data_IF_194177911452
#
_entry.id   IF_194177911452
#
_cell.length_a   1.000
_cell.length_b   1.000
_cell.length_c   1.000
_cell.angle_alpha   90.00
_cell.angle_beta   90.00
_cell.angle_gamma   90.00
#
_symmetry.space_group_name_H-M   'P 1'
#
loop_
_entity.id
_entity.type
_entity.pdbx_description
1 polymer ?
#
# COMPACT_ATOMS: atom_id res chain seq x y z
N UNK A 1 86.39 -7.12 -19.32
CA UNK A 1 86.11 -7.73 -18.03
C UNK A 1 84.89 -7.27 -17.12
N UNK A 2 84.10 -8.20 -16.81
CA UNK A 2 82.65 -8.13 -16.12
C UNK A 2 82.65 -6.82 -15.27
N UNK A 3 81.50 -5.90 -15.61
CA UNK A 3 80.39 -4.96 -15.14
C UNK A 3 79.76 -5.81 -14.26
N UNK A 4 79.55 -5.83 -12.81
CA UNK A 4 78.64 -6.92 -12.50
C UNK A 4 77.25 -6.09 -11.83
N UNK A 5 75.95 -6.83 -12.08
CA UNK A 5 74.97 -6.14 -12.15
C UNK A 5 74.17 -6.82 -10.73
N UNK A 6 73.74 -5.75 -9.52
CA UNK A 6 73.33 -5.73 -8.62
C UNK A 6 71.87 -6.12 -8.57
N UNK A 7 71.51 -7.23 -8.33
CA UNK A 7 70.03 -7.69 -8.25
C UNK A 7 69.42 -7.50 -6.86
N UNK A 8 68.10 -6.04 -6.49
CA UNK A 8 67.89 -5.96 -5.76
C UNK A 8 66.50 -7.13 -5.69
N UNK A 9 66.17 -7.70 -4.90
CA UNK A 9 65.55 -8.80 -4.57
C UNK A 9 64.19 -7.92 -3.61
N UNK A 10 63.32 -7.06 -4.73
CA UNK A 10 62.14 -6.61 -3.81
C UNK A 10 61.37 -7.74 -3.30
N UNK A 11 61.07 -7.92 -2.39
CA UNK A 11 60.36 -9.11 -1.68
C UNK A 11 59.39 -8.21 -1.27
N UNK A 12 58.29 -8.34 -2.11
CA UNK A 12 56.65 -7.99 -1.85
C UNK A 12 55.97 -9.29 -1.17
N UNK A 13 55.48 -8.73 -0.22
CA UNK A 13 54.57 -9.03 0.95
C UNK A 13 52.86 -8.60 0.22
N UNK A 14 52.38 -9.75 -0.08
CA UNK A 14 50.73 -9.81 -0.52
C UNK A 14 50.41 -10.30 0.42
N UNK A 15 49.73 -8.87 1.27
CA UNK A 15 48.75 -8.71 2.31
C UNK A 15 47.31 -9.31 1.56
N UNK A 16 46.93 -10.62 1.72
CA UNK A 16 45.92 -10.68 1.24
C UNK A 16 44.87 -10.51 2.59
N UNK A 17 44.25 -9.06 2.29
CA UNK A 17 43.42 -8.77 3.39
C UNK A 17 41.57 -9.77 2.97
N UNK A 18 41.76 -10.07 3.95
CA UNK A 18 40.01 -11.10 4.06
C UNK A 18 38.90 -10.18 4.48
N UNK A 19 38.61 -9.87 3.37
CA UNK A 19 37.00 -8.68 3.65
C UNK A 19 36.10 -10.09 4.51
N UNK A 20 35.92 -9.59 5.84
CA UNK A 20 34.87 -10.25 6.36
C UNK A 20 33.78 -10.51 5.27
N UNK A 21 33.35 -11.65 4.92
CA UNK A 21 32.20 -12.43 4.64
C UNK A 21 31.08 -11.12 4.94
N UNK A 22 30.13 -10.28 4.09
CA UNK A 22 29.18 -9.73 4.94
C UNK A 22 28.22 -11.12 4.90
N UNK A 23 28.32 -11.93 5.99
CA UNK A 23 26.38 -12.46 6.47
C UNK A 23 25.52 -11.91 5.69
N UNK A 24 25.04 -11.90 4.48
CA UNK A 24 23.91 -11.48 4.12
C UNK A 24 22.79 -11.62 5.33
N UNK A 25 22.42 -10.65 5.83
CA UNK A 25 21.18 -10.92 6.95
C UNK A 25 19.78 -11.39 6.53
N UNK A 26 19.94 -12.19 6.85
CA UNK A 26 18.26 -13.31 6.92
C UNK A 26 17.29 -12.45 6.95
N UNK A 27 16.41 -13.02 5.85
CA UNK A 27 15.77 -11.85 5.44
C UNK A 27 14.52 -12.26 6.63
N UNK A 28 13.42 -11.31 6.34
CA UNK A 28 12.19 -10.72 7.76
C UNK A 28 10.81 -11.39 7.12
N UNK A 29 10.21 -12.27 8.19
CA UNK A 29 8.96 -12.67 7.54
C UNK A 29 7.81 -11.20 7.58
N UNK A 30 7.13 -11.41 6.87
CA UNK A 30 5.87 -10.25 7.52
C UNK A 30 4.46 -10.84 6.11
N UNK A 31 3.66 -10.76 7.17
CA UNK A 31 2.13 -11.01 6.23
C UNK A 31 1.78 -9.58 5.24
N UNK A 32 1.49 -10.18 4.14
CA UNK A 32 1.00 -8.81 2.86
C UNK A 32 0.07 -9.41 2.62
N UNK A 33 -1.09 -8.57 2.12
CA UNK A 33 -2.04 -8.67 1.57
C UNK A 33 -2.02 -8.91 -0.18
N UNK A 34 -2.70 -9.45 -0.87
CA UNK A 34 -2.51 -9.87 -2.10
C UNK A 34 -3.58 -10.14 -2.85
N UNK A 35 -4.02 -9.36 -3.93
CA UNK A 35 -5.12 -9.05 -4.44
C UNK A 35 -5.36 -9.76 -5.75
N UNK A 36 -6.42 -10.81 -5.91
CA UNK A 36 -6.31 -11.38 -7.48
C UNK A 36 -7.17 -10.61 -8.66
N UNK A 37 -6.60 -10.88 -9.77
CA UNK A 37 -7.30 -10.40 -11.21
C UNK A 37 -8.69 -9.95 -11.05
N UNK A 38 -9.22 -11.65 -10.22
CA UNK A 38 -11.22 -11.39 -9.87
C UNK A 38 -11.04 -10.97 -8.62
N UNK A 39 -10.67 -9.85 -7.89
CA UNK A 39 -11.08 -8.90 -6.58
C UNK A 39 -10.60 -9.57 -5.65
N UNK A 40 -10.87 -10.69 -5.11
CA UNK A 40 -10.63 -11.48 -3.63
C UNK A 40 -9.13 -11.06 -3.35
N UNK A 41 -8.86 -11.20 -1.86
CA UNK A 41 -7.73 -10.13 -1.49
C UNK A 41 -7.37 -11.67 -0.12
N UNK A 42 -6.15 -12.16 -0.57
CA UNK A 42 -5.58 -12.30 0.65
C UNK A 42 -5.04 -12.28 1.30
N UNK A 43 -3.98 -12.82 2.22
CA UNK A 43 -3.17 -12.26 3.17
C UNK A 43 -2.11 -13.69 3.07
N UNK A 44 -0.82 -13.48 2.73
CA UNK A 44 0.53 -14.44 2.92
C UNK A 44 1.49 -14.22 3.23
N UNK A 45 1.87 -15.09 4.05
CA UNK A 45 3.51 -15.06 4.93
C UNK A 45 4.29 -15.14 4.19
N UNK A 46 5.24 -13.99 3.66
CA UNK A 46 6.28 -13.92 2.90
C UNK A 46 7.72 -13.39 3.72
N UNK A 47 8.79 -14.41 3.11
CA UNK A 47 10.17 -13.91 3.77
C UNK A 47 10.71 -13.07 2.37
N UNK A 48 10.33 -11.52 3.23
CA UNK A 48 11.20 -10.65 2.29
C UNK A 48 12.60 -10.69 2.50
N UNK A 49 13.60 -10.53 1.62
CA UNK A 49 14.88 -10.20 1.78
C UNK A 49 15.10 -8.54 3.12
N UNK A 50 16.24 -9.05 3.95
CA UNK A 50 16.30 -7.80 5.02
C UNK A 50 17.04 -6.73 4.24
N UNK A 51 17.38 -6.89 3.21
CA UNK A 51 17.58 -5.14 1.85
C UNK A 51 15.74 -4.56 2.18
N UNK A 52 14.71 -4.88 1.88
CA UNK A 52 13.51 -4.16 1.92
C UNK A 52 13.42 -2.98 3.05
N UNK A 53 13.86 -4.05 4.45
CA UNK A 53 13.98 -2.80 5.67
C UNK A 53 15.44 -2.53 6.01
N UNK A 54 16.21 -2.79 5.39
CA UNK A 54 17.78 -2.19 6.03
C UNK A 54 17.82 -0.78 6.10
N UNK A 55 18.75 -0.04 6.59
CA UNK A 55 19.13 1.26 6.82
C UNK A 55 19.68 1.92 5.25
N UNK A 56 18.90 2.34 4.71
CA UNK A 56 19.22 3.07 3.52
C UNK A 56 20.31 4.35 3.46
N UNK A 57 21.01 4.26 2.53
CA UNK A 57 21.62 5.68 2.56
C UNK A 57 20.82 6.95 1.78
N UNK A 58 20.77 8.34 2.58
CA UNK A 58 19.81 9.32 2.35
C UNK A 58 19.51 9.02 0.74
N UNK A 59 18.43 8.94 -0.03
CA UNK A 59 17.96 8.95 -0.80
C UNK A 59 18.20 10.32 -1.57
N UNK A 60 18.68 10.50 -2.83
CA UNK A 60 18.88 11.74 -3.44
C UNK A 60 17.61 12.67 -3.38
N UNK A 61 17.60 13.54 -3.71
CA UNK A 61 16.56 14.66 -3.14
C UNK A 61 15.75 14.76 -4.53
N UNK A 62 14.24 13.80 -4.51
CA UNK A 62 13.22 13.38 -5.21
C UNK A 62 12.61 15.07 -5.20
N UNK A 63 12.50 15.49 -6.88
CA UNK A 63 11.21 16.46 -7.52
C UNK A 63 9.94 16.15 -6.77
N UNK A 64 9.16 16.80 -6.23
CA UNK A 64 8.27 16.79 -5.89
C UNK A 64 7.19 17.79 -6.54
N UNK A 65 5.95 16.85 -7.40
CA UNK A 65 5.27 17.82 -7.72
C UNK A 65 3.51 17.72 -7.01
N UNK A 66 2.77 18.89 -6.39
CA UNK A 66 1.53 18.64 -6.27
C UNK A 66 1.03 18.54 -7.51
N UNK A 67 -0.24 17.63 -7.53
CA UNK A 67 -1.05 16.84 -8.46
C UNK A 67 -2.53 17.28 -8.11
N UNK A 68 -2.46 17.62 -6.92
CA UNK A 68 -3.72 18.12 -6.42
C UNK A 68 -3.52 18.96 -4.81
N UNK A 69 -3.75 20.12 -4.54
CA UNK A 69 -3.22 20.90 -3.33
C UNK A 69 -4.41 21.52 -2.59
N UNK A 70 -5.46 20.85 -2.35
CA UNK A 70 -6.92 21.19 -1.42
C UNK A 70 -6.74 22.00 -0.09
N UNK A 71 -5.45 21.87 0.42
CA UNK A 71 -5.07 22.47 1.63
C UNK A 71 -4.02 22.26 2.51
N UNK A 72 -3.81 23.01 3.71
CA UNK A 72 -2.30 22.74 4.25
C UNK A 72 -2.70 21.22 5.21
N UNK A 73 -1.32 20.35 4.99
CA UNK A 73 -1.33 18.93 5.44
C UNK A 73 -1.67 18.75 6.84
N UNK A 74 -2.03 19.37 7.43
CA UNK A 74 -2.69 19.10 9.02
C UNK A 74 -3.97 19.39 8.82
N UNK A 75 -4.84 19.31 7.70
CA UNK A 75 -5.84 19.33 7.36
C UNK A 75 -6.71 19.01 6.21
N UNK A 76 -5.72 18.27 5.79
CA UNK A 76 -6.11 17.15 4.52
C UNK A 76 -4.92 16.11 4.17
N UNK A 77 -5.80 14.87 4.09
CA UNK A 77 -5.40 14.19 3.52
C UNK A 77 -3.98 13.73 2.43
N UNK A 78 -2.53 13.63 3.12
CA UNK A 78 -1.59 13.77 2.13
C UNK A 78 -1.42 12.17 1.45
N UNK A 79 -1.98 11.88 0.24
CA UNK A 79 -1.22 10.17 -0.12
C UNK A 79 -0.18 10.74 -1.41
N UNK A 80 0.97 10.45 -1.04
CA UNK A 80 1.86 10.31 -1.43
C UNK A 80 2.44 9.49 -2.58
N UNK A 81 2.62 9.69 -3.85
CA UNK A 81 2.73 8.58 -5.08
C UNK A 81 3.88 8.95 -5.06
N UNK A 82 4.91 7.39 -4.88
CA UNK A 82 6.25 7.24 -5.51
C UNK A 82 6.85 6.96 -6.86
N UNK A 83 7.27 6.89 -7.53
CA UNK A 83 7.32 5.93 -8.66
C UNK A 83 8.56 5.26 -8.22
N UNK A 84 8.52 4.23 -9.22
CA UNK A 84 9.53 2.86 -9.04
C UNK A 84 9.89 2.28 -10.48
N UNK A 85 11.09 2.10 -11.52
CA UNK A 85 11.16 1.69 -12.55
C UNK A 85 10.87 2.50 -13.52
N UNK A 86 11.00 3.65 -13.11
CA UNK A 86 11.17 4.76 -14.70
C UNK A 86 12.07 5.12 -14.48
N UNK A 87 12.73 5.15 -15.72
CA UNK A 87 14.20 6.29 -16.26
C UNK A 87 13.91 7.78 -16.32
N UNK A 88 14.76 8.60 -16.22
CA UNK A 88 14.82 9.92 -16.54
C UNK A 88 14.04 10.17 -17.69
N UNK A 89 14.28 9.40 -18.81
CA UNK A 89 12.95 9.79 -20.42
C UNK A 89 11.38 8.96 -20.10
N UNK A 90 10.98 8.59 -19.28
CA UNK A 90 9.66 8.19 -19.02
C UNK A 90 8.91 8.76 -17.87
N UNK A 91 9.59 9.94 -17.36
CA UNK A 91 9.07 10.52 -16.11
C UNK A 91 7.46 11.12 -16.41
N UNK A 92 7.18 11.51 -17.82
CA UNK A 92 6.24 11.99 -18.19
C UNK A 92 5.03 10.42 -18.51
N UNK A 93 5.24 9.19 -18.64
CA UNK A 93 4.79 8.18 -18.72
C UNK A 93 4.70 8.21 -17.14
N UNK A 94 5.56 8.19 -16.21
CA UNK A 94 4.76 8.31 -14.99
C UNK A 94 4.02 8.99 -14.35
N UNK A 95 4.01 10.87 -14.76
CA UNK A 95 2.83 11.38 -14.34
C UNK A 95 1.51 11.02 -15.07
N UNK A 96 1.65 10.21 -15.81
CA UNK A 96 0.05 10.04 -16.99
C UNK A 96 -0.35 8.55 -15.93
N UNK A 97 0.62 7.59 -15.59
CA UNK A 97 -0.22 6.72 -14.69
C UNK A 97 -0.54 7.03 -13.20
N UNK A 98 0.38 8.36 -13.01
CA UNK A 98 -0.19 8.84 -11.58
C UNK A 98 -1.62 9.24 -12.01
N UNK A 99 -1.79 10.34 -12.89
CA UNK A 99 -3.11 10.81 -13.36
C UNK A 99 -4.27 10.17 -13.31
N UNK A 100 -3.94 8.42 -14.08
CA UNK A 100 -5.09 7.39 -14.10
C UNK A 100 -5.36 6.55 -12.38
N UNK A 101 -4.11 6.38 -11.99
CA UNK A 101 -4.71 5.51 -10.98
C UNK A 101 -5.57 6.96 -10.13
N UNK A 102 -4.48 8.17 -9.90
CA UNK A 102 -5.64 9.09 -9.09
C UNK A 102 -7.15 9.00 -9.84
N UNK A 103 -7.40 9.39 -10.78
CA UNK A 103 -8.70 9.76 -11.88
C UNK A 103 -9.87 7.83 -11.18
N UNK A 104 -8.80 7.23 -11.37
CA UNK A 104 -9.37 5.73 -10.93
C UNK A 104 -9.73 5.60 -9.75
N UNK A 105 -8.99 5.99 -8.97
CA UNK A 105 -9.13 6.19 -6.96
C UNK A 105 -9.96 7.04 -6.24
N UNK A 106 -10.83 8.42 -7.65
CA UNK A 106 -11.69 9.35 -7.06
C UNK A 106 -12.85 8.82 -8.20
N UNK A 107 -12.92 7.47 -8.50
CA UNK A 107 -14.26 7.21 -9.54
C UNK A 107 -15.33 6.48 -8.83
N UNK A 108 -14.88 6.62 -7.06
CA UNK A 108 -16.05 5.71 -6.29
C UNK A 108 -16.09 6.20 -5.53
N UNK A 109 -17.34 5.86 -4.41
CA UNK A 109 -17.96 6.65 -3.34
C UNK A 109 -17.16 6.18 -2.19
N UNK A 110 -16.83 6.73 -1.28
CA UNK A 110 -16.97 7.78 -0.93
C UNK A 110 -15.58 9.44 -1.34
N UNK A 111 -14.55 8.54 -2.03
CA UNK A 111 -13.78 9.54 -2.48
C UNK A 111 -14.07 10.58 -3.36
N UNK A 112 -14.86 10.12 -4.24
CA UNK A 112 -15.48 11.08 -5.56
C UNK A 112 -16.17 12.22 -4.94
N UNK A 113 -17.13 12.37 -3.59
CA UNK A 113 -17.33 13.27 -3.24
C UNK A 113 -16.78 13.76 -2.37
N UNK A 114 -15.71 13.41 -1.60
CA UNK A 114 -14.71 14.09 -0.81
C UNK A 114 -13.26 14.41 -1.24
N UNK A 115 -13.08 14.10 -2.86
CA UNK A 115 -11.89 14.67 -3.07
C UNK A 115 -10.67 15.70 -2.58
N UNK A 116 -11.73 16.66 -2.35
CA UNK A 116 -11.36 18.08 -2.07
C UNK A 116 -10.61 17.41 -0.25
N UNK A 117 -10.47 16.27 0.49
CA UNK A 117 -10.01 16.22 1.36
C UNK A 117 -8.53 15.26 1.22
N UNK A 118 -7.87 15.66 -0.21
CA UNK A 118 -6.58 14.79 -0.30
C UNK A 118 -5.89 16.17 -0.44
N UNK A 119 -4.60 15.80 -0.46
CA UNK A 119 -3.41 16.41 -1.44
C UNK A 119 -2.73 15.59 -2.04
N UNK A 120 -2.71 15.40 -3.30
CA UNK A 120 -1.63 14.32 -3.85
C UNK A 120 -0.69 15.24 -4.39
N UNK A 121 0.69 13.87 -4.05
CA UNK A 121 1.66 14.48 -4.04
C UNK A 121 2.49 13.68 -4.93
N UNK A 122 3.10 13.67 -6.18
CA UNK A 122 3.53 12.98 -7.32
C UNK A 122 5.18 13.50 -6.88
N UNK A 123 5.88 11.83 -6.64
CA UNK A 123 7.39 11.98 -5.89
C UNK A 123 8.18 11.23 -7.31
N UNK A 124 9.07 12.37 -8.07
CA UNK A 124 9.74 12.09 -8.97
C UNK A 124 11.12 11.57 -8.49
N UNK A 125 11.03 10.01 -8.89
CA UNK A 125 12.31 8.98 -8.35
C UNK A 125 12.65 8.73 -10.00
N UNK A 126 13.81 8.54 -10.40
CA UNK A 126 14.78 8.18 -11.44
C UNK A 126 15.03 6.83 -10.94
N UNK A 127 15.26 5.87 -12.03
CA UNK A 127 15.45 4.65 -11.52
C UNK A 127 16.60 4.69 -12.80
N UNK A 128 17.56 3.53 -13.07
CA UNK A 128 18.33 3.04 -13.41
C UNK A 128 17.90 2.22 -15.01
N UNK A 129 17.27 1.65 -14.46
CA UNK A 129 16.35 0.65 -15.24
C UNK A 129 14.99 0.91 -15.89
N UNK A 130 14.75 1.04 -16.58
CA UNK A 130 12.60 0.29 -17.36
C UNK A 130 12.47 -1.06 -16.36
N UNK A 131 11.27 -0.90 -16.49
CA UNK A 131 10.44 -1.44 -15.74
C UNK A 131 10.80 -2.20 -13.87
N UNK A 132 10.59 -3.36 -14.10
CA UNK A 132 10.52 -3.83 -12.62
C UNK A 132 11.35 -5.78 -12.88
N UNK A 133 12.00 -5.74 -11.29
CA UNK A 133 11.91 -7.19 -11.63
C UNK A 133 10.99 -8.23 -11.93
N UNK A 134 11.36 -9.32 -12.72
CA UNK A 134 10.78 -10.44 -12.46
C UNK A 134 9.36 -10.51 -13.37
N UNK A 135 10.01 -9.09 -14.35
CA UNK A 135 8.45 -8.55 -15.64
C UNK A 135 9.23 -8.45 -17.04
N UNK A 136 8.72 -8.86 -17.41
CA UNK A 136 7.54 -10.16 -18.26
C UNK A 136 7.74 -11.22 -17.19
N UNK A 137 9.29 -11.65 -17.13
CA UNK A 137 9.66 -12.86 -17.20
C UNK A 137 10.09 -13.18 -15.60
N UNK A 138 10.10 -14.04 -14.68
CA UNK A 138 10.37 -14.33 -13.66
C UNK A 138 12.33 -14.74 -13.74
N UNK A 139 13.18 -14.05 -12.85
CA UNK A 139 14.45 -14.35 -13.42
C UNK A 139 14.97 -12.50 -13.81
N UNK A 140 14.62 -12.04 -14.65
CA UNK A 140 15.11 -10.85 -14.77
C UNK A 140 14.86 -10.07 -13.83
N UNK A 141 16.48 -9.11 -13.51
CA UNK A 141 16.52 -8.57 -12.55
C UNK A 141 16.80 -6.93 -13.43
N UNK A 142 16.41 -5.93 -12.57
CA UNK A 142 16.17 -4.86 -12.57
C UNK A 142 16.52 -3.51 -11.34
N UNK A 143 18.02 -3.05 -11.77
CA UNK A 143 18.26 -1.92 -10.83
C UNK A 143 17.56 -0.74 -11.03
N UNK A 144 16.19 -0.83 -10.02
CA UNK A 144 15.36 0.35 -9.86
C UNK A 144 15.78 1.03 -8.79
N UNK A 145 15.16 2.38 -8.31
CA UNK A 145 15.58 3.15 -6.88
C UNK A 145 14.94 2.58 -5.89
N UNK A 146 13.82 1.79 -5.94
CA UNK A 146 13.23 0.96 -4.65
C UNK A 146 13.25 -0.72 -4.77
N UNK A 147 13.85 -1.07 -5.77
CA UNK A 147 14.38 -2.12 -6.41
C UNK A 147 12.88 -3.27 -6.19
N UNK A 148 11.55 -2.46 -7.04
CA UNK A 148 10.40 -3.36 -7.13
C UNK A 148 10.63 -4.66 -7.89
N UNK A 149 9.92 -5.68 -7.36
CA UNK A 149 9.98 -7.05 -7.61
C UNK A 149 8.64 -7.85 -7.91
N UNK A 150 7.75 -8.75 -8.92
CA UNK A 150 7.18 -9.16 -8.42
C UNK A 150 7.87 -10.35 -8.15
N UNK A 151 6.25 -11.63 -7.95
CA UNK A 151 6.96 -13.11 -7.45
C UNK A 151 7.22 -13.08 -6.09
N UNK A 152 7.07 -12.04 -5.00
CA UNK A 152 7.71 -11.97 -3.58
C UNK A 152 6.67 -12.66 -3.47
N UNK A 153 7.42 -13.50 -2.23
CA UNK A 153 6.84 -14.91 -1.58
C UNK A 153 6.57 -15.99 -2.28
N UNK A 154 6.86 -15.88 -3.52
CA UNK A 154 6.75 -16.72 -4.74
C UNK A 154 4.86 -16.91 -5.31
N UNK A 155 4.53 -15.41 -4.61
CA UNK A 155 3.04 -15.26 -5.11
C UNK A 155 3.42 -14.11 -6.73
N UNK A 156 3.32 -14.70 -7.96
CA UNK A 156 3.38 -13.77 -8.75
C UNK A 156 3.45 -12.62 -9.14
N UNK A 157 1.96 -12.01 -8.44
CA UNK A 157 1.12 -10.53 -8.50
C UNK A 157 1.67 -9.95 -7.55
N UNK A 158 2.14 -10.49 -6.23
CA UNK A 158 2.68 -9.72 -5.28
C UNK A 158 4.10 -8.61 -5.76
N UNK A 159 3.84 -7.47 -5.80
CA UNK A 159 4.46 -6.77 -6.10
C UNK A 159 5.16 -6.49 -4.99
N UNK A 160 6.62 -6.33 -5.07
CA UNK A 160 7.14 -6.36 -3.15
C UNK A 160 8.04 -5.24 -3.45
N UNK A 161 8.43 -4.47 -2.88
CA UNK A 161 9.66 -3.19 -2.68
C UNK A 161 10.63 -2.72 -1.26
N UNK A 162 11.34 -1.79 -1.90
CA UNK A 162 12.33 -1.64 -0.37
C UNK A 162 11.28 -0.58 0.28
N UNK A 163 10.88 -0.65 1.71
CA UNK A 163 9.73 0.18 2.25
C UNK A 163 10.29 1.03 2.56
N UNK A 164 11.70 0.81 3.06
CA UNK A 164 12.94 2.06 3.70
C UNK A 164 13.04 3.10 2.62
N UNK A 165 13.46 2.85 2.00
CA UNK A 165 13.18 3.47 0.11
C UNK A 165 12.37 4.20 0.13
N UNK A 166 11.03 3.70 -0.32
CA UNK A 166 10.16 4.18 -0.29
C UNK A 166 9.73 5.62 0.43
N UNK A 167 9.32 4.86 2.16
CA UNK A 167 9.52 5.89 2.70
C UNK A 167 10.58 7.59 3.31
N UNK A 168 11.90 7.07 2.52
CA UNK A 168 12.98 8.16 2.36
C UNK A 168 12.45 9.11 1.57
N UNK A 169 11.81 8.76 0.28
CA UNK A 169 11.72 9.33 -0.99
C UNK A 169 10.52 10.26 -0.74
N UNK A 170 8.75 9.29 -0.49
CA UNK A 170 7.55 9.71 0.54
C UNK A 170 8.39 11.10 0.99
N UNK A 171 8.98 11.17 2.37
CA UNK A 171 9.46 12.30 3.21
C UNK A 171 9.91 13.49 2.57
N UNK A 172 9.89 13.55 1.15
CA UNK A 172 10.04 15.21 0.46
C UNK A 172 9.29 15.70 0.61
N UNK A 173 7.65 15.20 0.39
CA UNK A 173 6.78 15.49 0.25
C UNK A 173 6.18 16.38 1.75
N UNK A 174 5.79 17.76 1.82
CA UNK A 174 5.09 18.44 2.94
C UNK A 174 4.82 17.38 4.36
N UNK A 175 4.12 16.61 3.71
CA UNK A 175 3.46 15.67 4.67
C UNK A 175 3.07 14.18 4.21
N UNK A 176 2.88 12.95 4.80
CA UNK A 176 2.89 11.85 4.65
C UNK A 176 1.19 11.02 5.10
N UNK A 177 0.38 10.70 4.46
CA UNK A 177 -1.10 10.07 5.71
C UNK A 177 -0.91 8.55 4.72
N UNK A 178 -0.14 8.28 3.48
CA UNK A 178 -0.66 7.18 2.80
C UNK A 178 0.60 6.98 1.68
N UNK A 179 1.06 6.13 1.72
CA UNK A 179 2.44 5.77 0.27
C UNK A 179 1.99 4.82 -0.22
N UNK A 180 1.90 5.58 -1.68
CA UNK A 180 1.18 4.58 -3.06
C UNK A 180 3.47 4.73 -3.82
N UNK A 181 3.44 3.53 -3.86
CA UNK A 181 4.62 3.06 -4.83
C UNK A 181 4.01 2.39 -6.31
N UNK A 182 4.12 3.61 -7.23
CA UNK A 182 3.58 2.70 -8.39
C UNK A 182 4.74 2.54 -9.64
N UNK A 183 4.71 1.44 -9.61
CA UNK A 183 5.55 0.59 -10.40
C UNK A 183 5.59 0.76 -11.76
N UNK A 184 6.52 0.54 -12.87
CA UNK A 184 6.40 0.81 -13.67
C UNK A 184 6.73 -0.55 -14.85
N UNK A 185 5.45 -0.79 -14.75
CA UNK A 185 4.56 -2.03 -15.05
C UNK A 185 3.14 -2.38 -15.81
N UNK A 186 2.92 -3.15 -16.65
CA UNK A 186 1.64 -3.22 -17.22
C UNK A 186 0.70 -4.67 -16.74
N UNK A 187 1.68 -5.28 -15.88
CA UNK A 187 1.37 -6.80 -15.53
C UNK A 187 0.48 -6.10 -14.14
N UNK A 188 -0.47 -6.96 -14.21
CA UNK A 188 -1.65 -6.86 -13.14
C UNK A 188 -0.86 -7.37 -11.67
N UNK A 189 -0.74 -6.42 -10.88
CA UNK A 189 -0.04 -6.64 -9.30
C UNK A 189 0.14 -5.74 -8.87
N UNK A 190 0.14 -5.82 -6.55
CA UNK A 190 0.50 -4.66 -6.35
C UNK A 190 0.11 -5.25 -4.51
N UNK A 191 0.18 -4.63 -3.84
CA UNK A 191 0.82 -5.28 -2.52
C UNK A 191 -0.05 -4.10 -1.18
N UNK A 192 -0.56 -4.55 -0.33
CA UNK A 192 -1.39 -3.44 0.66
C UNK A 192 -0.34 -3.14 1.62
N UNK A 193 -0.79 -2.65 2.48
CA UNK A 193 -0.21 -1.89 3.74
C UNK A 193 0.54 -0.47 3.76
N UNK A 194 0.86 0.06 4.92
CA UNK A 194 1.68 1.20 5.22
C UNK A 194 2.17 2.33 3.75
N UNK A 195 3.26 1.03 3.01
CA UNK A 195 3.37 1.34 1.78
C UNK A 195 2.75 0.23 0.99
N UNK A 196 1.23 1.16 0.39
CA UNK A 196 0.85 0.38 -0.49
C UNK A 196 1.63 0.26 -2.29
N UNK A 197 1.98 -0.95 -2.78
CA UNK A 197 2.43 -0.74 -3.99
C UNK A 197 0.88 -1.19 -5.31
N UNK A 198 1.41 -0.63 -6.44
CA UNK A 198 0.44 -1.15 -7.40
C UNK A 198 1.44 -0.62 -8.94
N UNK A 199 0.81 -1.53 -9.73
CA UNK A 199 1.38 -1.48 -11.23
C UNK A 199 1.03 -0.01 -11.74
N UNK A 200 1.56 0.94 -12.17
CA UNK A 200 0.76 2.10 -12.74
C UNK A 200 0.25 2.41 -14.15
N UNK A 201 1.13 1.19 -14.81
CA UNK A 201 0.18 0.84 -16.49
C UNK A 201 -0.65 -0.03 -16.51
N UNK A 202 -1.18 -0.79 -15.07
CA UNK A 202 -2.81 -1.35 -15.49
C UNK A 202 -3.68 -0.64 -14.16
N UNK A 203 -4.56 -0.08 -15.29
CA UNK A 203 -6.04 0.71 -14.50
C UNK A 203 -6.53 -0.34 -13.38
N UNK A 204 -6.79 -1.99 -13.31
CA UNK A 204 -7.06 -2.95 -12.46
C UNK A 204 -6.39 -3.02 -11.15
N UNK A 205 -5.21 -2.37 -11.40
CA UNK A 205 -4.31 -2.51 -9.88
C UNK A 205 -4.44 -1.02 -9.42
N UNK A 206 -5.21 -0.04 -9.74
CA UNK A 206 -5.51 1.03 -8.99
C UNK A 206 -6.30 0.78 -8.21
N UNK A 207 -7.45 -0.22 -8.14
CA UNK A 207 -8.32 -0.68 -7.01
C UNK A 207 -7.70 -1.01 -5.84
N UNK A 208 -6.28 -1.15 -5.74
CA UNK A 208 -5.62 -1.75 -4.79
C UNK A 208 -5.94 -0.21 -3.68
N UNK A 209 -5.77 0.35 -3.63
CA UNK A 209 -5.78 1.80 -3.12
C UNK A 209 -6.82 2.13 -2.42
N UNK A 210 -8.03 1.97 -3.54
CA UNK A 210 -9.18 2.44 -3.34
C UNK A 210 -9.63 1.19 -1.39
N UNK A 211 -8.91 -0.04 -1.50
CA UNK A 211 -8.71 -0.88 0.07
C UNK A 211 -8.38 -0.78 0.83
N UNK A 212 -7.21 0.02 0.20
CA UNK A 212 -6.03 0.40 1.57
C UNK A 212 -6.38 1.60 2.01
N UNK A 213 -7.00 2.36 1.32
CA UNK A 213 -7.03 3.72 2.10
C UNK A 213 -8.46 3.70 3.01
N UNK A 214 -9.19 2.51 2.78
CA UNK A 214 -10.22 2.14 3.67
C UNK A 214 -9.72 2.13 5.11
N UNK A 215 -8.46 0.90 5.10
CA UNK A 215 -7.83 1.11 6.63
C UNK A 215 -7.45 2.62 7.02
N UNK A 216 -6.66 3.15 6.21
CA UNK A 216 -5.89 4.61 6.48
C UNK A 216 -6.67 5.59 7.23
N UNK A 217 -7.69 5.56 6.37
CA UNK A 217 -8.63 6.73 6.58
C UNK A 217 -10.17 6.48 7.40
N UNK A 218 -10.52 5.13 7.20
CA UNK A 218 -11.96 4.77 7.82
C UNK A 218 -11.44 3.70 9.00
N UNK A 219 -10.24 3.29 8.96
CA UNK A 219 -10.40 2.31 10.07
C UNK A 219 -10.89 1.25 10.26
N UNK A 220 -11.26 0.77 8.85
CA UNK A 220 -11.53 -0.11 8.46
C UNK A 220 -11.33 -1.77 8.82
N UNK A 221 -11.86 -2.14 8.99
CA UNK A 221 -11.05 -4.50 8.98
C UNK A 221 -11.45 -4.45 7.76
N UNK A 222 -10.65 -5.22 7.45
CA UNK A 222 -10.69 -6.66 6.53
C UNK A 222 -12.11 -7.37 6.53
N UNK A 223 -12.62 -7.73 5.94
CA UNK A 223 -14.29 -8.19 5.77
C UNK A 223 -13.92 -9.66 4.92
N UNK A 224 -12.66 -10.61 4.48
CA UNK A 224 -12.72 -11.54 4.31
C UNK A 224 -12.37 -12.43 5.17
N UNK A 225 -12.54 -13.50 5.26
CA UNK A 225 -12.41 -14.79 6.30
C UNK A 225 -11.60 -16.03 6.32
N UNK A 226 -10.31 -15.67 5.65
CA UNK A 226 -9.01 -16.26 5.61
C UNK A 226 -8.07 -15.28 6.12
N UNK A 227 -7.09 -16.08 6.56
CA UNK A 227 -5.68 -15.52 7.65
C UNK A 227 -5.93 -15.89 9.08
N UNK A 228 -4.98 -15.20 9.62
CA UNK A 228 -4.45 -15.56 11.28
C UNK A 228 -5.91 -14.85 11.79
N UNK A 229 -6.96 -15.54 12.31
CA UNK A 229 -7.92 -14.86 13.02
C UNK A 229 -7.78 -14.52 14.32
N UNK A 230 -8.19 -13.37 14.61
CA UNK A 230 -8.25 -12.87 16.18
C UNK A 230 -9.75 -12.85 16.61
N UNK A 231 -10.58 -13.99 17.61
CA UNK A 231 -11.63 -13.41 17.73
C UNK A 231 -12.26 -13.00 18.78
N UNK A 232 -11.34 -11.71 19.55
CA UNK A 232 -11.79 -10.76 19.80
C UNK A 232 -12.49 -9.13 19.57
N UNK A 233 -13.23 -9.22 20.24
CA UNK A 233 -14.31 -8.13 19.59
C UNK A 233 -13.31 -6.31 18.79
N UNK A 234 -13.38 -6.30 17.66
CA UNK A 234 -12.98 -5.16 17.13
C UNK A 234 -13.17 -3.79 17.59
N UNK A 235 -12.22 -2.73 17.29
CA UNK A 235 -12.69 -1.73 17.53
C UNK A 235 -13.14 -1.26 15.81
N UNK A 236 -12.96 -1.49 15.21
CA UNK A 236 -12.73 -1.52 13.62
C UNK A 236 -14.92 -1.43 13.35
N UNK A 237 -15.27 -0.49 12.81
CA UNK A 237 -16.67 -0.40 12.69
C UNK A 237 -17.21 -1.39 11.59
N UNK A 238 -16.41 -1.90 10.62
CA UNK A 238 -17.13 -2.92 9.88
C UNK A 238 -17.29 -4.43 10.20
N UNK A 239 -16.72 -4.31 11.65
CA UNK A 239 -16.53 -6.04 12.14
C UNK A 239 -16.94 -6.47 13.60
N UNK A 240 -17.60 -7.65 13.23
CA UNK A 240 -18.42 -7.73 14.75
C UNK A 240 -18.15 -9.22 15.39
N UNK A 241 -18.22 -9.69 16.80
CA UNK A 241 -18.31 -10.96 17.25
C UNK A 241 -19.40 -10.62 17.37
N UNK A 242 -20.53 -10.00 17.30
CA UNK A 242 -21.86 -9.60 17.90
C UNK A 242 -22.77 -10.34 17.32
N UNK A 243 -23.71 -10.55 17.58
CA UNK A 243 -25.13 -11.53 16.78
C UNK A 243 -26.02 -9.99 16.60
N UNK A 244 -26.56 -10.04 15.73
CA UNK A 244 -27.83 -8.85 15.20
C UNK A 244 -28.67 -8.91 16.58
N UNK A 245 -29.27 -9.43 17.10
CA UNK A 245 -29.87 -9.09 18.34
C UNK A 245 -28.78 -8.35 19.73
N UNK A 246 -27.57 -8.91 19.37
CA UNK A 246 -26.81 -8.07 20.70
C UNK A 246 -26.55 -6.71 20.39
N UNK A 247 -26.23 -6.51 18.71
CA UNK A 247 -25.68 -5.20 18.20
C UNK A 247 -27.00 -4.38 18.70
N UNK A 248 -28.51 -5.03 18.19
CA UNK A 248 -29.82 -4.00 18.37
C UNK A 248 -29.90 -3.85 19.78
N UNK A 249 -29.51 -4.63 20.67
CA UNK A 249 -30.08 -4.48 22.62
C UNK A 249 -28.78 -3.77 22.79
N UNK A 250 -27.15 -3.45 22.77
CA UNK A 250 -26.50 -2.78 23.34
C UNK A 250 -26.58 -1.31 21.93
N UNK A 251 -26.83 -1.28 21.27
CA UNK A 251 -27.06 -0.06 19.94
C UNK A 251 -25.13 0.04 19.79
N UNK A 252 -24.43 -0.97 19.30
CA UNK A 252 -23.62 -0.96 18.88
C UNK A 252 -23.60 -1.21 17.58
N UNK A 253 -22.24 -0.83 16.70
CA UNK A 253 -21.67 -1.11 15.48
C UNK A 253 -22.47 -0.55 14.19
N UNK A 254 -23.59 -1.54 13.56
CA UNK A 254 -24.60 -0.94 13.02
C UNK A 254 -25.75 -1.24 12.74
N UNK A 255 -25.91 -1.24 13.80
CA UNK A 255 -27.25 -1.88 14.51
C UNK A 255 -28.25 -0.98 13.70
N UNK A 256 -28.33 0.32 13.10
CA UNK A 256 -28.76 1.54 12.92
C UNK A 256 -29.38 1.12 11.38
N UNK A 257 -28.40 0.31 10.77
CA UNK A 257 -28.79 0.17 9.35
C UNK A 257 -29.18 -1.52 9.38
N UNK A 258 -29.60 -2.38 10.51
CA UNK A 258 -29.73 -3.79 10.17
C UNK A 258 -30.80 -3.92 9.55
N UNK A 259 -30.94 -4.63 8.02
CA UNK A 259 -32.38 -4.42 7.56
C UNK A 259 -32.52 -3.60 6.57
N UNK A 260 -31.52 -2.59 6.24
CA UNK A 260 -31.99 -1.38 5.27
C UNK A 260 -30.90 -1.74 4.10
N UNK A 261 -31.71 -1.24 3.02
CA UNK A 261 -30.62 -2.18 1.48
C UNK A 261 -29.36 -1.68 1.63
N UNK A 262 -28.30 -2.42 1.57
CA UNK A 262 -26.69 -2.09 1.00
C UNK A 262 -26.55 -2.30 -0.30
N UNK A 263 -25.53 -1.64 -1.03
CA UNK A 263 -24.97 -0.91 -2.20
C UNK A 263 -24.28 -2.46 -2.98
N UNK A 264 -24.30 -3.44 -2.38
CA UNK A 264 -24.00 -4.86 -3.45
C UNK A 264 -25.66 -5.64 -3.39
N UNK A 265 -26.68 -5.05 -3.42
CA UNK A 265 -27.66 -5.35 -3.76
C UNK A 265 -28.63 -6.07 -2.49
N UNK A 266 -27.60 -6.40 -1.58
CA UNK A 266 -28.53 -6.69 -0.14
C UNK A 266 -29.48 -6.42 0.42
N UNK A 267 -29.03 -6.71 2.02
CA UNK A 267 -29.02 -5.76 2.69
C UNK A 267 -28.48 -6.21 3.89
N UNK A 268 -27.91 -5.18 5.04
CA UNK A 268 -27.32 -5.16 5.69
C UNK A 268 -28.17 -5.97 6.86
N UNK A 269 -26.84 -6.84 7.90
CA UNK A 269 -27.19 -7.90 8.78
C UNK A 269 -25.74 -8.20 9.23
N UNK A 270 -26.13 -9.21 9.66
CA UNK A 270 -24.35 -9.99 10.35
C UNK A 270 -23.97 -11.39 9.72
N UNK A 271 -23.46 -11.07 8.46
CA UNK A 271 -23.05 -11.99 7.49
C UNK A 271 -21.64 -12.49 8.02
N UNK A 272 -21.81 -14.13 8.28
CA UNK A 272 -20.59 -14.83 9.04
C UNK A 272 -19.19 -14.89 7.78
N UNK A 273 -18.46 -14.70 8.74
CA UNK A 273 -16.86 -14.61 8.01
C UNK A 273 -16.29 -13.50 8.15
N UNK A 274 -15.29 -12.55 8.55
CA UNK A 274 -14.53 -11.53 8.91
C UNK A 274 -13.52 -11.26 9.32
N UNK A 275 -12.63 -10.36 9.40
CA UNK A 275 -11.45 -10.03 10.25
C UNK A 275 -10.57 -11.83 10.27
N UNK A 276 -10.20 -12.17 9.40
CA UNK A 276 -9.37 -13.35 8.76
C UNK A 276 -10.50 -14.82 9.83
N UNK A 277 -11.16 -14.97 10.13
CA UNK A 277 -12.27 -15.77 11.08
C UNK A 277 -13.35 -15.92 9.82
N UNK A 278 -13.00 -17.31 9.91
CA UNK A 278 -14.40 -17.88 9.03
C UNK A 278 -15.80 -18.24 9.86
N UNK A 279 -15.65 -18.04 11.35
CA UNK A 279 -16.79 -18.16 12.09
C UNK A 279 -17.04 -17.42 13.64
N UNK A 280 -17.91 -16.85 14.05
CA UNK A 280 -17.58 -16.35 15.06
C UNK A 280 -17.64 -14.54 15.02
N UNK A 281 -17.10 -14.07 13.45
CA UNK A 281 -17.12 -12.94 13.04
C UNK A 281 -17.72 -12.46 12.18
N UNK A 282 -18.63 -11.09 12.15
CA UNK A 282 -19.56 -11.11 11.49
C UNK A 282 -19.08 -9.53 10.03
N UNK A 283 -19.21 -9.27 9.28
CA UNK A 283 -19.41 -8.27 8.50
C UNK A 283 -20.75 -8.09 8.30
N UNK A 284 -21.13 -6.39 7.72
CA UNK A 284 -22.24 -5.97 7.59
C UNK A 284 -23.09 -6.30 6.52
N UNK A 285 -22.47 -6.60 5.43
CA UNK A 285 -22.86 -7.15 4.04
C UNK A 285 -22.47 -8.23 3.08
N UNK A 286 -23.18 -9.03 2.59
CA UNK A 286 -22.05 -9.60 1.64
C UNK A 286 -21.44 -9.69 1.21
N UNK A 287 -21.10 -8.54 0.41
CA UNK A 287 -19.61 -8.08 -0.24
C UNK A 287 -19.53 -6.25 -0.11
N UNK A 288 -18.49 -6.17 0.02
CA UNK A 288 -17.62 -4.42 0.15
C UNK A 288 -16.51 -4.48 -0.70
N UNK A 289 -16.13 -3.39 -1.02
CA UNK A 289 -14.71 -3.01 -1.43
C UNK A 289 -13.85 -4.00 -0.60
N UNK A 290 -14.05 -3.80 1.17
CA UNK A 290 -12.69 -4.29 2.43
C UNK A 290 -13.24 -5.99 2.02
N UNK A 291 -13.63 -6.53 1.56
CA UNK A 291 -13.80 -7.78 0.71
C UNK A 291 -13.32 -8.50 -0.59
N UNK A 292 -13.77 -7.84 -1.10
CA UNK A 292 -13.42 -7.85 -2.44
C UNK A 292 -13.23 -6.15 -3.64
N UNK A 293 -12.38 -6.63 -4.40
CA UNK A 293 -11.95 -5.23 -5.13
C UNK A 293 -13.04 -5.38 -6.14
N UNK A 294 -13.56 -3.71 -6.42
CA UNK A 294 -14.52 -3.46 -7.62
C UNK A 294 -16.04 -3.57 -7.20
N UNK A 295 -16.01 -3.85 -5.55
CA UNK A 295 -17.56 -3.51 -4.58
C UNK A 295 -17.26 -1.99 -4.19
N UNK A 296 -18.45 -1.60 -4.38
CA UNK A 296 -18.43 -0.57 -3.35
C UNK A 296 -18.53 -0.65 -1.53
N UNK A 297 -18.04 0.07 -1.20
CA UNK A 297 -18.26 0.12 0.11
C UNK A 297 -19.37 -0.30 0.82
N UNK A 298 -19.94 -0.95 1.71
CA UNK A 298 -21.25 -0.82 2.67
C UNK A 298 -21.31 0.36 3.95
N UNK A 299 -22.42 0.66 4.03
CA UNK A 299 -22.87 1.65 4.36
C UNK A 299 -22.17 1.82 5.70
N UNK A 300 -21.86 0.83 7.23
CA UNK A 300 -21.15 1.39 8.07
C UNK A 300 -19.63 1.92 7.76
N UNK A 301 -19.18 0.87 6.65
CA UNK A 301 -17.53 1.63 6.27
C UNK A 301 -17.63 2.91 5.33
N UNK A 302 -18.76 3.54 4.65
CA UNK A 302 -18.70 4.56 4.31
C UNK A 302 -19.30 5.58 4.78
N UNK A 303 -19.67 5.43 6.29
CA UNK A 303 -19.90 6.45 7.54
C UNK A 303 -17.92 6.43 7.90
N UNK A 304 -17.92 5.49 8.03
CA UNK A 304 -16.57 5.63 9.08
C UNK A 304 -15.39 6.00 7.74
N UNK A 305 -15.39 6.13 6.81
CA UNK A 305 -14.75 6.70 5.92
C UNK A 305 -15.03 8.15 5.94
N UNK A 306 -16.18 8.63 6.01
CA UNK A 306 -16.63 9.72 5.85
C UNK A 306 -15.96 10.88 7.32
N UNK A 307 -16.44 10.08 8.41
CA UNK A 307 -15.56 10.33 9.61
C UNK A 307 -14.13 10.52 9.46
N UNK A 308 -13.75 9.76 8.83
CA UNK A 308 -12.35 9.33 9.08
C UNK A 308 -11.61 10.72 7.85
N UNK A 309 -12.35 11.65 6.78
CA UNK A 309 -11.93 12.47 6.08
C UNK A 309 -12.60 13.81 7.09
N UNK A 310 -13.06 13.63 7.99
CA UNK A 310 -13.39 15.09 9.07
C UNK A 310 -12.23 14.76 9.51
N UNK A 311 -11.56 14.01 10.56
CA UNK A 311 -10.59 13.92 11.75
C UNK A 311 -9.73 14.08 11.32
N UNK A 312 -9.06 13.98 9.49
CA UNK A 312 -7.93 14.67 9.27
C UNK A 312 -7.76 15.59 8.61
N UNK A 313 -8.85 16.29 8.27
CA UNK A 313 -9.81 17.68 8.04
C UNK A 313 -10.14 18.25 8.51
N UNK A 314 -9.82 18.69 10.02
CA UNK A 314 -11.10 19.22 10.79
C UNK A 314 -12.28 20.87 10.58
N UNK A 315 -10.92 21.76 9.56
CA UNK A 315 -11.21 22.38 9.05
C UNK A 315 -12.82 22.73 8.28
N UNK A 316 -13.52 21.39 8.11
CA UNK A 316 -14.60 21.10 7.67
C UNK A 316 -15.67 20.53 8.64
N UNK A 317 -15.52 20.07 9.86
CA UNK A 317 -16.55 19.59 10.67
C UNK A 317 -17.80 20.23 10.88
N UNK A 318 -18.64 20.28 10.53
CA UNK A 318 -19.57 20.95 10.50
C UNK A 318 -20.15 21.41 12.17
N UNK A 319 -20.00 22.26 11.94
CA UNK A 319 -19.83 23.05 13.70
C UNK A 319 -21.01 22.68 14.13
N UNK A 320 -20.88 21.29 15.05
CA UNK A 320 -21.70 21.00 16.40
C UNK A 320 -22.67 22.29 16.84
N UNK A 321 -23.65 22.79 16.44
CA UNK A 321 -24.55 24.31 17.38
C UNK A 321 -24.50 23.25 18.63
N UNK A 322 -23.37 24.28 19.36
CA UNK A 322 -23.68 23.83 20.83
C UNK A 322 -24.82 24.33 21.31
N UNK A 323 -25.55 22.93 22.19
CA UNK A 323 -26.28 23.69 22.76
C UNK A 323 -26.18 23.93 24.18
#
# INVERSE_FOLDING_TARGET
>A
MRRACLAVALSGALALGFAPAVTAASGFTTSMEVFEPGGSIHRVTVTRPASDRAAARIARPADVVPIEQNGPSDTTFDLVVVGDGYTADEMSTYSENVKSSIDALFSIEPYKSYRKQFNIWQVNVVSQDSGVSNDPDQGIQRNTAMGSYFWCGNTERLLCVDETKAKQYAAAAPDVDQILVLANSTKYGGSGGEVATSSGGNGASSQIVQHELGHSIGGLADEYDYGDCDPSEPAEPNATSLTEDQMRAQQAKWYQYLGQPSPDGGTVGAYEGSRYCQTGMYRPSENSIMRTLGQPFNPPSTDAMIAGFYREAPSLAPHRHAA
#
